data_IF_214945259779
#
_entry.id   IF_214945259779
#
_cell.length_a   1.000
_cell.length_b   1.000
_cell.length_c   1.000
_cell.angle_alpha   90.00
_cell.angle_beta   90.00
_cell.angle_gamma   90.00
#
_symmetry.space_group_name_H-M   'P 1'
#
loop_
_entity.id
_entity.type
_entity.pdbx_description
1 polymer ?
#
# COMPACT_ATOMS: atom_id res chain seq x y z
N UNK A 1 0.11 9.67 -25.63
CA UNK A 1 -0.71 9.94 -25.36
C UNK A 1 -2.10 10.16 -26.11
N UNK A 2 -3.12 9.84 -26.02
CA UNK A 2 -4.44 9.92 -26.53
C UNK A 2 -5.56 10.28 -25.82
N UNK A 3 -6.22 11.53 -26.57
CA UNK A 3 -7.06 11.84 -25.74
C UNK A 3 -8.32 10.53 -25.40
N UNK A 4 -8.65 11.05 -23.68
CA UNK A 4 -9.64 9.64 -23.47
C UNK A 4 -9.15 8.47 -22.52
N UNK A 5 -7.26 8.80 -22.55
CA UNK A 5 -6.54 7.75 -22.58
C UNK A 5 -6.91 8.11 -20.78
N UNK A 6 -7.09 7.16 -20.01
CA UNK A 6 -6.60 7.29 -18.20
C UNK A 6 -5.37 7.71 -17.71
N UNK A 7 -5.22 8.33 -16.85
CA UNK A 7 -3.88 9.18 -16.46
C UNK A 7 -3.21 8.15 -15.65
N UNK A 8 -1.76 8.28 -15.78
CA UNK A 8 -0.96 6.98 -15.31
C UNK A 8 -0.78 7.08 -14.22
N UNK A 9 -0.83 5.73 -12.99
CA UNK A 9 -0.76 5.56 -11.56
C UNK A 9 -2.07 6.21 -11.11
N UNK A 10 -3.17 6.70 -11.97
CA UNK A 10 -4.11 7.48 -10.74
C UNK A 10 -5.18 6.48 -11.63
N UNK A 11 -5.67 5.50 -10.16
CA UNK A 11 -6.82 4.68 -10.33
C UNK A 11 -8.31 5.43 -10.38
N UNK A 12 -9.06 4.73 -11.39
CA UNK A 12 -10.31 5.25 -11.48
C UNK A 12 -10.93 5.11 -10.26
N UNK A 13 -11.39 4.24 -9.21
CA UNK A 13 -11.94 3.51 -7.86
C UNK A 13 -11.15 3.56 -7.60
N UNK A 14 -10.73 3.78 -6.07
CA UNK A 14 -9.83 4.19 -4.54
C UNK A 14 -10.67 4.42 -3.57
N UNK A 15 -10.63 3.43 -2.78
CA UNK A 15 -11.48 3.63 -1.27
C UNK A 15 -10.49 3.43 -0.14
N UNK A 16 -11.02 4.28 1.35
CA UNK A 16 -10.27 3.73 2.52
C UNK A 16 -11.13 3.45 3.49
N UNK A 17 -10.94 2.47 4.40
CA UNK A 17 -11.52 2.00 5.64
C UNK A 17 -11.07 2.04 6.92
N UNK A 18 -11.40 2.69 7.69
CA UNK A 18 -10.42 2.51 9.23
C UNK A 18 -11.22 2.82 10.36
N UNK A 19 -11.64 1.62 11.13
CA UNK A 19 -11.95 1.20 12.75
C UNK A 19 -10.79 1.70 13.79
N UNK A 20 -11.07 2.10 14.27
CA UNK A 20 -10.35 2.48 15.77
C UNK A 20 -11.55 2.07 17.39
N UNK A 21 -11.37 0.92 18.09
CA UNK A 21 -11.71 0.53 18.92
C UNK A 21 -10.58 0.41 20.33
N UNK A 22 -11.50 1.47 21.18
CA UNK A 22 -10.41 1.84 22.02
C UNK A 22 -11.54 1.56 23.67
N UNK A 23 -11.25 0.61 24.12
CA UNK A 23 -11.65 -0.02 25.72
C UNK A 23 -10.50 -0.05 26.68
N UNK A 24 -10.84 0.82 27.87
CA UNK A 24 -10.38 0.58 29.07
C UNK A 24 -8.67 0.89 28.73
N UNK A 25 -7.70 -0.10 28.53
CA UNK A 25 -6.15 -0.26 28.30
C UNK A 25 -5.63 -0.63 27.05
N UNK A 26 -6.90 -1.19 26.09
CA UNK A 26 -6.71 -1.89 24.79
C UNK A 26 -6.98 -1.03 23.73
N UNK A 27 -6.88 -0.53 22.91
CA UNK A 27 -6.64 -0.05 21.58
C UNK A 27 -6.40 -0.91 20.54
N UNK A 28 -7.61 -0.96 19.47
CA UNK A 28 -7.30 -2.02 18.37
C UNK A 28 -7.89 -1.22 16.99
N UNK A 29 -7.04 -1.42 16.39
CA UNK A 29 -7.27 -0.84 14.98
C UNK A 29 -7.20 -1.73 13.54
N UNK A 30 -8.29 -1.75 12.60
CA UNK A 30 -7.96 -1.87 11.58
C UNK A 30 -8.29 -1.22 10.13
N UNK A 31 -7.88 -1.38 9.26
CA UNK A 31 -7.90 -0.28 8.16
C UNK A 31 -7.68 -1.32 7.01
N UNK A 32 -8.58 -1.03 5.65
CA UNK A 32 -8.42 -1.35 4.74
C UNK A 32 -8.77 -0.41 3.54
N UNK A 33 -7.45 -0.69 2.25
CA UNK A 33 -7.24 0.51 1.39
C UNK A 33 -7.42 -0.39 0.05
N UNK A 34 -8.36 -0.04 -0.75
CA UNK A 34 -9.15 -0.68 -2.06
C UNK A 34 -8.44 0.34 -2.80
N UNK A 35 -7.35 -0.10 -3.97
CA UNK A 35 -7.56 0.41 -5.22
C UNK A 35 -7.48 -0.53 -6.47
N UNK A 36 -8.21 0.44 -7.23
CA UNK A 36 -8.65 -0.49 -8.86
C UNK A 36 -7.61 0.01 -9.29
N UNK A 37 -7.46 -1.08 -10.37
CA UNK A 37 -6.72 -1.46 -11.44
C UNK A 37 -6.33 0.56 -12.33
N UNK A 38 -4.97 0.57 -12.25
CA UNK A 38 -4.34 2.14 -12.98
C UNK A 38 -3.95 1.47 -14.00
N UNK A 39 -3.52 2.15 -15.18
CA UNK A 39 -2.65 2.37 -16.42
C UNK A 39 -1.14 2.98 -15.45
N UNK A 40 -0.28 2.16 -15.84
CA UNK A 40 0.83 2.41 -15.70
C UNK A 40 2.46 2.52 -16.72
N UNK A 41 3.25 3.05 -16.50
CA UNK A 41 4.72 3.18 -17.59
C UNK A 41 4.83 1.74 -17.64
N UNK A 42 5.73 1.38 -18.62
CA UNK A 42 7.13 0.46 -19.05
C UNK A 42 8.34 0.59 -18.00
N UNK A 43 8.99 0.10 -17.04
CA UNK A 43 9.35 0.42 -15.58
C UNK A 43 11.05 0.74 -16.08
N UNK A 44 11.30 0.10 -17.19
CA UNK A 44 13.00 -0.08 -17.21
C UNK A 44 13.54 1.80 -18.29
N UNK A 45 12.11 1.87 -19.35
CA UNK A 45 12.50 2.43 -20.52
C UNK A 45 11.27 3.40 -20.79
N UNK A 46 10.51 3.94 -19.36
CA UNK A 46 9.70 4.78 -19.12
C UNK A 46 8.51 5.14 -20.92
N UNK A 47 8.04 6.05 -21.01
CA UNK A 47 7.46 6.78 -22.19
C UNK A 47 8.34 6.46 -23.57
N UNK A 48 9.53 6.41 -23.15
CA UNK A 48 10.26 5.75 -24.73
C UNK A 48 10.31 4.29 -25.05
N UNK A 49 9.57 3.67 -24.18
CA UNK A 49 9.48 2.73 -24.69
C UNK A 49 8.40 2.61 -25.83
N UNK A 50 7.82 3.53 -25.93
CA UNK A 50 6.48 3.81 -27.23
C UNK A 50 7.06 4.57 -28.06
N UNK A 51 8.31 4.47 -28.36
CA UNK A 51 8.95 4.95 -30.05
C UNK A 51 9.29 3.59 -30.42
N UNK A 52 9.29 3.37 -31.59
CA UNK A 52 9.99 2.16 -32.04
C UNK A 52 11.68 2.51 -32.00
N UNK A 53 12.33 1.79 -31.26
CA UNK A 53 14.04 2.11 -30.96
C UNK A 53 14.86 1.45 -33.03
N UNK A 54 15.73 2.30 -33.16
CA UNK A 54 16.39 2.05 -34.67
C UNK A 54 16.58 0.56 -35.34
N UNK A 55 16.39 -0.58 -34.20
CA UNK A 55 16.72 -1.51 -34.30
C UNK A 55 15.84 -2.91 -33.92
N UNK A 56 14.15 -2.36 -33.48
CA UNK A 56 13.53 -3.57 -33.53
C UNK A 56 12.08 -2.81 -33.24
N UNK A 57 11.29 -4.18 -33.07
CA UNK A 57 9.31 -3.40 -33.21
C UNK A 57 9.41 -2.74 -31.75
N UNK A 58 8.82 -1.71 -31.93
CA UNK A 58 8.47 -0.17 -30.97
C UNK A 58 7.29 -1.63 -29.67
N UNK A 59 8.03 -1.86 -28.33
CA UNK A 59 7.64 -2.63 -27.16
C UNK A 59 6.43 -1.67 -26.64
N UNK A 60 5.15 -2.46 -25.83
CA UNK A 60 4.36 -1.61 -25.35
C UNK A 60 4.99 -0.90 -23.87
N UNK A 61 4.33 0.57 -24.38
CA UNK A 61 4.88 1.45 -23.14
C UNK A 61 3.57 1.54 -21.59
N UNK A 62 2.49 1.60 -22.37
CA UNK A 62 1.62 1.58 -21.03
C UNK A 62 1.13 -0.32 -20.55
N UNK A 63 0.99 0.11 -19.67
CA UNK A 63 0.25 -1.13 -18.98
C UNK A 63 -0.44 -1.01 -17.82
N UNK A 64 -1.72 -2.14 -18.01
CA UNK A 64 -2.61 -1.92 -16.93
C UNK A 64 -2.21 -2.78 -15.43
N UNK A 65 -1.81 -2.17 -14.34
CA UNK A 65 -1.74 -2.90 -13.05
C UNK A 65 -2.78 -3.47 -12.54
N UNK A 66 -3.09 -4.65 -11.92
CA UNK A 66 -3.84 -4.64 -10.92
C UNK A 66 -4.16 -4.02 -9.71
N UNK A 67 -5.67 -3.99 -9.39
CA UNK A 67 -5.98 -3.23 -8.44
C UNK A 67 -5.82 -4.41 -7.50
N UNK A 68 -6.03 -3.82 -5.99
CA UNK A 68 -5.50 -4.36 -4.74
C UNK A 68 -6.00 -4.01 -3.84
N UNK A 69 -6.38 -4.96 -2.68
CA UNK A 69 -7.00 -4.75 -1.39
C UNK A 69 -6.08 -4.89 -0.15
N UNK A 70 -5.71 -4.47 0.26
CA UNK A 70 -4.73 -3.95 1.57
C UNK A 70 -5.30 -3.79 2.94
N UNK A 71 -5.58 -5.16 3.34
CA UNK A 71 -6.14 -5.02 5.19
C UNK A 71 -4.88 -4.81 6.10
N UNK A 72 -4.95 -4.33 7.29
CA UNK A 72 -4.44 -4.13 8.33
C UNK A 72 -4.98 -4.04 9.79
N UNK A 73 -4.35 -4.58 10.35
CA UNK A 73 -4.86 -4.60 11.52
C UNK A 73 -3.75 -4.35 13.04
N UNK A 74 -3.96 -3.60 14.36
CA UNK A 74 -3.05 -3.67 14.97
C UNK A 74 -3.87 -3.32 16.61
N UNK A 75 -2.97 -3.48 17.31
CA UNK A 75 -3.12 -3.47 19.11
C UNK A 75 -2.70 -2.53 19.50
N UNK A 76 -2.95 -1.94 20.31
CA UNK A 76 -2.05 -1.23 21.66
C UNK A 76 -2.27 -1.66 22.87
N UNK A 77 -1.60 -2.05 23.96
CA UNK A 77 -2.09 -2.54 25.31
C UNK A 77 -1.29 -1.50 26.53
N UNK A 78 -1.61 -0.74 27.08
CA UNK A 78 -1.47 0.28 28.14
C UNK A 78 -1.25 -0.62 29.52
N UNK A 79 -0.10 -0.84 29.67
CA UNK A 79 0.60 -1.49 31.17
C UNK A 79 0.21 -0.58 32.22
N UNK A 80 1.07 -0.89 33.11
CA UNK A 80 1.57 0.06 34.31
C UNK A 80 2.11 0.86 34.22
N UNK A 81 2.64 2.01 35.00
CA UNK A 81 4.04 2.69 34.57
C UNK A 81 4.10 3.25 33.51
N UNK A 82 3.48 3.50 32.58
CA UNK A 82 3.97 4.53 31.10
C UNK A 82 4.62 3.27 30.55
N UNK A 83 4.29 2.24 30.59
CA UNK A 83 4.22 1.09 29.50
C UNK A 83 3.58 1.18 28.36
N UNK A 84 3.45 0.54 27.34
CA UNK A 84 2.46 0.61 26.33
C UNK A 84 3.08 -0.53 25.44
N UNK A 85 2.67 -1.79 25.09
CA UNK A 85 3.00 -2.79 24.40
C UNK A 85 1.76 -2.19 22.85
N UNK A 86 2.88 -2.37 21.96
CA UNK A 86 1.78 -2.95 20.06
C UNK A 86 2.41 -3.78 19.52
N UNK A 87 1.42 -3.63 18.49
CA UNK A 87 2.10 -4.67 17.38
C UNK A 87 1.03 -3.91 15.97
N UNK A 88 1.52 -4.16 15.35
CA UNK A 88 0.95 -3.90 13.45
C UNK A 88 1.02 -5.23 12.64
N UNK A 89 -0.09 -5.52 11.71
CA UNK A 89 0.28 -6.75 11.47
C UNK A 89 -0.26 -5.76 9.65
N UNK A 90 0.56 -5.76 8.89
CA UNK A 90 0.40 -5.18 7.07
C UNK A 90 -0.14 -6.35 6.23
N UNK A 91 -1.18 -6.07 5.51
CA UNK A 91 -1.64 -7.06 4.05
C UNK A 91 -1.95 -8.42 4.65
N UNK A 92 -3.08 -8.30 5.60
CA UNK A 92 -3.55 -9.69 6.40
C UNK A 92 -3.97 -10.40 5.29
N UNK A 93 -4.12 -10.53 4.20
CA UNK A 93 -4.93 -11.22 2.89
C UNK A 93 -3.87 -11.59 2.10
N UNK A 94 -2.47 -11.21 2.71
CA UNK A 94 -1.31 -11.89 2.24
C UNK A 94 -1.38 -11.36 0.11
N UNK A 95 -1.54 -10.69 0.39
CA UNK A 95 -1.61 -10.25 -1.46
C UNK A 95 -0.36 -9.78 -2.05
N UNK A 96 -0.53 -10.74 -3.26
CA UNK A 96 0.93 -10.17 -4.03
C UNK A 96 -0.10 -8.59 -4.67
N UNK A 97 0.66 -7.68 -4.79
CA UNK A 97 0.71 -6.67 -5.53
C UNK A 97 1.26 -5.48 -5.68
N UNK A 98 1.11 -4.64 -6.72
CA UNK A 98 2.13 -3.29 -6.91
C UNK A 98 1.81 -2.43 -6.90
N UNK A 99 2.45 -1.12 -6.34
CA UNK A 99 2.34 0.19 -6.16
C UNK A 99 2.84 0.59 -7.20
N UNK A 100 3.80 0.27 -8.16
CA UNK A 100 4.09 0.54 -9.57
C UNK A 100 4.19 -0.44 -10.47
N UNK A 101 3.96 -0.91 -11.15
CA UNK A 101 3.93 -2.09 -11.99
C UNK A 101 5.32 -2.41 -12.15
N UNK A 102 5.65 -3.49 -12.06
CA UNK A 102 7.35 -4.34 -11.71
C UNK A 102 7.84 -4.21 -10.88
N UNK A 103 7.25 -3.63 -9.79
CA UNK A 103 7.89 -3.00 -8.28
C UNK A 103 6.66 -4.01 -7.66
N UNK A 104 7.22 -5.47 -6.71
CA UNK A 104 6.20 -6.10 -6.02
C UNK A 104 6.60 -5.50 -5.09
N UNK A 105 5.39 -4.92 -3.85
CA UNK A 105 5.27 -4.59 -2.74
C UNK A 105 5.64 -5.83 -1.81
N UNK A 106 5.48 -5.47 -0.52
CA UNK A 106 5.75 -6.51 1.01
C UNK A 106 4.75 -7.57 1.27
N UNK A 107 5.05 -8.82 1.35
CA UNK A 107 3.64 -9.45 1.85
C UNK A 107 2.96 -9.43 2.89
N UNK A 108 2.74 -9.83 3.58
CA UNK A 108 2.23 -10.09 4.89
C UNK A 108 3.62 -9.50 5.86
N UNK A 109 3.60 -8.67 6.32
CA UNK A 109 4.25 -8.56 7.33
C UNK A 109 3.66 -7.55 8.98
N UNK A 110 4.66 -8.32 9.94
CA UNK A 110 4.30 -7.66 11.15
C UNK A 110 5.01 -7.07 11.36
N UNK A 111 5.05 -5.63 12.64
CA UNK A 111 5.84 -4.85 13.35
C UNK A 111 5.10 -5.07 14.79
N UNK A 112 6.07 -5.13 15.82
CA UNK A 112 5.85 -5.01 17.03
C UNK A 112 7.26 -4.34 18.08
N UNK A 113 6.58 -3.70 19.14
CA UNK A 113 7.51 -2.78 20.24
C UNK A 113 6.27 -2.67 21.31
N UNK A 114 7.87 -1.87 21.67
CA UNK A 114 7.33 -1.21 23.08
C UNK A 114 7.02 0.02 23.44
N UNK A 115 6.56 1.29 23.75
CA UNK A 115 6.22 2.59 24.21
C UNK A 115 6.07 2.66 25.38
N UNK A 116 7.57 3.47 25.76
CA UNK A 116 7.43 4.37 27.16
C UNK A 116 7.15 5.54 27.01
N UNK A 117 6.18 6.15 28.05
CA UNK A 117 6.21 7.19 28.17
C UNK A 117 6.72 7.73 29.58
N UNK A 118 7.54 8.38 29.79
CA UNK A 118 7.83 8.95 31.11
C UNK A 118 7.56 10.25 31.44
N UNK A 119 7.03 10.30 32.46
CA UNK A 119 6.63 12.50 32.83
C UNK A 119 7.82 12.72 32.42
N UNK A 120 7.64 14.24 31.89
CA UNK A 120 8.22 15.36 32.15
C UNK A 120 8.00 15.75 33.18
N UNK A 121 9.26 16.32 34.18
CA UNK A 121 9.29 16.70 35.47
C UNK A 121 9.41 18.44 35.01
#
# INVERSE_FOLDING_TARGET
FQVGQPLVRRPRNSGFFGLTYAYRRLTLNTTATFRGHTLDIEPNFGTFACEPPPAGPGLPCFFSDHGYQLVGAGFSYRLSRGIEIYGRANNLLNQKYEESFGFPALHFNFLTGVRLNFPVE
#
